data_IF_984204547903
#
_entry.id   IF_984204547903
#
_cell.length_a   1.000
_cell.length_b   1.000
_cell.length_c   1.000
_cell.angle_alpha   90.00
_cell.angle_beta   90.00
_cell.angle_gamma   90.00
#
_symmetry.space_group_name_H-M   'P 1'
#
loop_
_entity.id
_entity.type
_entity.pdbx_description
1 polymer ?
#
# COMPACT_ATOMS: atom_id res chain seq x y z
N UNK A 1 10.56 -4.95 11.82
CA UNK A 1 10.29 -6.02 11.59
C UNK A 1 8.40 -6.61 11.17
N UNK A 2 7.33 -5.69 11.05
CA UNK A 2 6.02 -5.83 11.25
C UNK A 2 5.89 -7.03 10.18
N UNK A 3 6.02 -6.95 9.44
CA UNK A 3 5.94 -7.84 7.84
C UNK A 3 6.52 -8.99 8.29
N UNK A 4 7.50 -9.09 8.78
CA UNK A 4 7.95 -10.54 9.40
C UNK A 4 7.17 -11.29 10.64
N UNK A 5 6.59 -10.61 11.49
CA UNK A 5 5.50 -11.23 12.56
C UNK A 5 4.21 -11.27 11.73
N UNK A 6 3.83 -10.55 10.80
CA UNK A 6 2.58 -11.03 10.02
C UNK A 6 2.23 -12.31 9.21
N UNK A 7 3.16 -12.61 8.56
CA UNK A 7 4.11 -13.77 8.06
C UNK A 7 4.37 -14.77 9.24
N UNK A 8 4.06 -14.69 10.49
CA UNK A 8 4.57 -15.57 11.59
C UNK A 8 6.37 -15.92 11.93
N UNK A 9 6.85 -14.95 11.71
CA UNK A 9 7.98 -15.05 11.90
C UNK A 9 8.35 -13.92 13.16
N UNK A 10 9.39 -14.33 13.84
CA UNK A 10 9.89 -13.47 14.96
C UNK A 10 9.16 -14.10 16.33
N UNK A 11 9.02 -12.85 16.98
CA UNK A 11 9.20 -13.03 18.92
C UNK A 11 7.56 -13.66 18.50
N UNK A 12 7.30 -14.77 19.72
CA UNK A 12 5.89 -15.04 19.37
C UNK A 12 4.56 -14.43 19.92
N UNK A 13 5.26 -13.69 21.31
CA UNK A 13 4.24 -12.67 21.68
C UNK A 13 3.72 -11.52 20.01
N UNK A 14 4.47 -11.56 19.59
CA UNK A 14 4.03 -10.59 18.41
C UNK A 14 3.45 -11.30 17.30
N UNK A 15 3.74 -12.63 16.88
CA UNK A 15 3.42 -13.48 15.87
C UNK A 15 2.12 -13.98 16.25
N UNK A 16 1.80 -13.96 17.65
CA UNK A 16 0.23 -14.34 18.46
C UNK A 16 -0.53 -13.25 18.47
N UNK A 17 -0.32 -12.31 18.22
CA UNK A 17 -1.12 -11.31 18.46
C UNK A 17 -2.30 -11.18 17.87
N UNK A 18 -3.70 -10.96 18.71
CA UNK A 18 -4.73 -11.01 18.01
C UNK A 18 -5.22 -12.92 17.88
N UNK A 19 -4.61 -13.51 16.83
CA UNK A 19 -4.86 -14.79 16.64
C UNK A 19 -2.96 -15.96 16.71
N UNK A 20 -3.17 -16.46 16.90
CA UNK A 20 -2.01 -17.72 16.87
C UNK A 20 -1.33 -18.27 15.21
N UNK A 21 -2.45 -18.10 14.29
CA UNK A 21 -1.41 -18.18 12.99
C UNK A 21 -1.12 -17.43 12.45
N UNK A 22 -0.30 -17.37 11.23
CA UNK A 22 0.03 -15.98 10.53
C UNK A 22 -1.02 -15.38 10.08
N UNK A 23 -0.93 -14.09 9.87
CA UNK A 23 -2.10 -12.98 9.23
C UNK A 23 -2.45 -12.87 8.08
N UNK A 24 -1.19 -12.58 7.20
CA UNK A 24 -0.97 -13.06 6.36
C UNK A 24 -0.49 -13.98 5.63
N UNK A 25 -0.96 -14.82 4.17
CA UNK A 25 0.44 -15.45 3.77
C UNK A 25 0.83 -15.01 2.51
N UNK A 26 2.18 -15.30 2.38
CA UNK A 26 2.83 -14.64 1.71
C UNK A 26 2.92 -14.48 0.17
N UNK A 27 1.81 -15.17 -0.14
CA UNK A 27 1.60 -14.83 -2.05
C UNK A 27 0.36 -13.97 -2.04
N UNK A 28 -0.25 -13.61 -1.09
CA UNK A 28 -1.46 -12.32 -0.28
C UNK A 28 -0.32 -11.26 0.41
N UNK A 29 0.17 -11.06 -0.29
CA UNK A 29 1.20 -9.78 -0.02
C UNK A 29 1.92 -9.93 -0.93
N UNK A 30 2.05 -8.33 -1.17
CA UNK A 30 3.16 -7.71 -1.98
C UNK A 30 3.73 -6.42 -1.22
N UNK A 31 5.33 -6.17 -1.83
CA UNK A 31 5.56 -5.10 -1.28
C UNK A 31 6.33 -3.78 -2.72
N UNK A 32 5.72 -2.79 -2.10
CA UNK A 32 6.25 -2.10 -3.76
C UNK A 32 6.61 -0.58 -3.29
N UNK A 33 7.96 -0.24 -4.38
CA UNK A 33 9.01 0.77 -4.16
C UNK A 33 10.27 0.76 -3.20
N UNK A 34 10.68 -0.28 -2.71
CA UNK A 34 11.58 -1.38 -1.85
C UNK A 34 12.56 -0.46 -3.22
N UNK A 35 13.44 -0.05 -2.26
CA UNK A 35 14.74 0.32 -2.48
C UNK A 35 16.43 0.08 -1.36
N UNK A 36 15.99 0.41 -0.18
CA UNK A 36 16.53 0.17 0.59
C UNK A 36 16.02 -1.45 1.81
N UNK A 37 17.11 -1.76 2.23
CA UNK A 37 16.77 -3.23 3.05
C UNK A 37 17.99 -3.81 3.52
N UNK A 38 17.60 -4.30 4.45
CA UNK A 38 18.70 -5.37 5.66
C UNK A 38 19.04 -6.53 4.42
N UNK A 39 19.83 -7.38 4.48
CA UNK A 39 19.75 -8.04 3.77
C UNK A 39 19.02 -9.63 4.15
N UNK A 40 19.03 -9.90 5.86
CA UNK A 40 18.13 -10.64 6.53
C UNK A 40 16.92 -10.66 6.25
N UNK A 41 16.10 -8.96 6.01
CA UNK A 41 14.75 -9.11 5.50
C UNK A 41 14.25 -9.50 3.78
N UNK A 42 15.57 -8.96 3.04
CA UNK A 42 15.02 -9.35 1.81
C UNK A 42 15.67 -10.72 1.71
N UNK A 43 15.92 -11.57 2.12
CA UNK A 43 16.40 -13.48 2.35
C UNK A 43 15.24 -13.99 2.46
N UNK A 44 14.67 -13.57 3.54
CA UNK A 44 13.51 -14.06 4.33
C UNK A 44 12.00 -13.64 3.40
N UNK A 45 11.51 -12.51 2.53
CA UNK A 45 10.93 -12.33 1.94
C UNK A 45 11.09 -13.37 0.72
N UNK A 46 12.30 -13.08 -0.14
CA UNK A 46 12.20 -13.55 -1.08
C UNK A 46 11.73 -15.72 -1.21
N UNK A 47 12.50 -16.04 -0.06
CA UNK A 47 12.60 -17.21 0.35
C UNK A 47 10.73 -17.69 0.69
N UNK A 48 10.61 -17.15 0.97
CA UNK A 48 9.10 -16.85 1.38
C UNK A 48 7.44 -16.61 0.54
N UNK A 49 8.63 -16.54 -0.95
CA UNK A 49 7.53 -16.22 -1.99
C UNK A 49 7.10 -14.79 -2.00
N UNK A 50 7.18 -14.15 -0.92
CA UNK A 50 6.57 -12.64 -1.28
C UNK A 50 7.12 -11.81 -2.42
N UNK A 51 5.61 -11.53 -3.51
CA UNK A 51 5.99 -10.40 -4.53
C UNK A 51 6.69 -9.00 -3.97
N UNK A 52 7.90 -8.29 -4.57
CA UNK A 52 8.58 -7.07 -4.18
C UNK A 52 8.72 -6.58 -5.71
N UNK A 53 8.22 -5.46 -5.51
CA UNK A 53 8.36 -4.64 -6.93
C UNK A 53 9.46 -3.81 -6.09
N UNK A 54 10.58 -4.40 -6.62
CA UNK A 54 11.94 -3.29 -6.08
C UNK A 54 11.66 -1.91 -7.35
N UNK A 55 12.37 -0.47 -6.80
CA UNK A 55 12.01 0.72 -7.88
C UNK A 55 12.50 0.56 -8.48
N UNK A 56 13.46 0.23 -9.23
CA UNK A 56 13.73 -0.06 -10.49
C UNK A 56 12.98 -1.27 -11.33
N UNK A 57 12.40 -1.81 -11.20
CA UNK A 57 10.88 -2.10 -11.53
C UNK A 57 10.41 -1.07 -11.63
N UNK A 58 9.73 -0.16 -10.95
CA UNK A 58 8.67 0.51 -10.66
C UNK A 58 9.03 1.56 -12.15
N UNK A 59 10.11 2.28 -11.80
CA UNK A 59 10.77 3.18 -13.13
C UNK A 59 10.78 2.62 -14.42
N UNK A 60 10.92 1.20 -14.57
CA UNK A 60 10.83 0.92 -16.14
C UNK A 60 9.26 0.31 -16.64
N UNK A 61 8.37 -0.01 -15.39
CA UNK A 61 6.74 -0.06 -15.97
C UNK A 61 5.78 0.79 -15.77
N UNK A 62 6.25 2.04 -14.91
CA UNK A 62 5.54 2.52 -14.41
C UNK A 62 4.52 1.91 -12.91
N UNK A 63 4.46 2.96 -12.14
CA UNK A 63 3.60 2.62 -10.70
C UNK A 63 2.13 2.10 -11.06
N UNK A 64 1.43 2.90 -11.89
CA UNK A 64 0.23 2.34 -12.47
C UNK A 64 0.25 0.60 -12.65
N UNK A 65 0.76 0.29 -13.63
CA UNK A 65 1.04 -1.10 -13.56
C UNK A 65 1.36 -2.07 -12.60
N UNK A 66 2.42 -1.35 -12.38
CA UNK A 66 2.58 -2.36 -10.68
C UNK A 66 2.03 -2.85 -10.04
N UNK A 67 0.80 -1.40 -9.53
CA UNK A 67 -0.47 -1.20 -8.28
C UNK A 67 -1.49 -2.54 -8.92
N UNK A 68 -1.73 -2.23 -10.44
CA UNK A 68 -2.59 -3.15 -11.02
C UNK A 68 -2.52 -4.65 -10.74
N UNK A 69 -0.63 -5.16 -11.08
CA UNK A 69 -0.42 -6.45 -11.09
C UNK A 69 -0.58 -6.71 -9.77
N UNK A 70 -0.02 -5.80 -8.42
CA UNK A 70 -0.17 -6.10 -7.07
C UNK A 70 -1.59 -6.50 -6.24
N UNK A 71 -2.40 -5.52 -6.82
CA UNK A 71 -4.27 -5.45 -6.64
C UNK A 71 -4.15 -6.90 -7.11
N UNK A 72 -4.13 -7.51 -8.42
CA UNK A 72 -4.65 -8.71 -8.64
C UNK A 72 -4.09 -9.55 -8.52
N UNK A 73 -2.31 -10.03 -7.81
CA UNK A 73 -2.42 -10.70 -6.91
C UNK A 73 -2.23 -11.34 -5.40
N UNK A 74 -2.95 -9.73 -5.34
CA UNK A 74 -3.10 -9.88 -3.18
C UNK A 74 -5.22 -10.11 -3.31
N UNK A 75 -5.89 -10.26 -4.32
CA UNK A 75 -6.96 -10.53 -4.40
C UNK A 75 -7.50 -11.46 -4.82
N UNK A 76 -6.77 -12.83 -5.67
CA UNK A 76 -7.35 -13.09 -6.43
C UNK A 76 -8.07 -14.23 -5.69
N UNK A 77 -7.69 -14.64 -4.32
CA UNK A 77 -7.79 -15.47 -3.78
C UNK A 77 -7.93 -15.16 -1.90
N UNK A 78 -8.55 -13.47 -1.62
CA UNK A 78 -8.90 -13.09 -0.75
C UNK A 78 -10.56 -12.10 -1.22
N UNK A 79 -10.87 -12.49 0.73
CA UNK A 79 -12.19 -11.73 0.15
C UNK A 79 -11.94 -9.47 0.00
N UNK A 80 -10.58 -9.46 0.04
CA UNK A 80 -10.14 -8.12 0.43
C UNK A 80 -8.84 -7.96 0.62
N UNK A 81 -8.40 -6.94 0.61
CA UNK A 81 -6.69 -5.82 0.70
C UNK A 81 -6.72 -5.30 1.69
N UNK A 82 -5.58 -4.80 2.57
CA UNK A 82 -5.30 -3.82 3.18
C UNK A 82 -4.31 -3.13 2.19
N UNK A 83 -4.19 -2.01 2.39
CA UNK A 83 -3.01 -0.88 2.04
C UNK A 83 -2.21 -0.52 2.77
N UNK A 84 -1.12 -0.75 3.28
CA UNK A 84 -0.21 -0.28 4.25
C UNK A 84 0.77 1.07 3.33
N UNK A 85 0.89 2.34 3.52
CA UNK A 85 1.79 3.22 3.07
C UNK A 85 2.60 3.87 4.19
N UNK A 86 3.70 3.09 3.94
CA UNK A 86 4.62 3.84 4.47
C UNK A 86 5.43 4.99 3.47
N UNK A 87 5.29 6.77 4.17
CA UNK A 87 5.39 7.45 3.23
C UNK A 87 6.88 8.13 3.34
N UNK A 88 7.70 7.20 4.08
CA UNK A 88 9.15 7.10 3.61
C UNK A 88 8.95 6.43 2.41
N UNK A 89 8.40 5.53 1.59
CA UNK A 89 8.03 5.08 0.29
C UNK A 89 8.26 6.30 -0.85
N UNK A 90 7.48 7.41 -0.62
CA UNK A 90 7.94 8.38 -1.63
C UNK A 90 9.40 9.00 -1.77
N UNK A 91 9.42 9.46 -2.61
CA UNK A 91 10.61 10.27 -2.65
C UNK A 91 10.78 12.03 -1.96
N UNK A 92 11.90 11.75 -1.15
CA UNK A 92 12.17 12.85 -0.28
C UNK A 92 11.86 14.48 -0.91
N UNK A 93 11.27 14.87 -1.93
CA UNK A 93 11.01 15.97 -2.48
C UNK A 93 9.22 16.20 -2.13
N UNK A 94 8.91 15.10 -2.01
CA UNK A 94 7.53 14.33 -1.90
C UNK A 94 7.15 14.43 -0.67
N UNK A 95 8.33 13.82 0.12
CA UNK A 95 7.84 13.51 1.59
C UNK A 95 9.06 13.56 2.78
N UNK A 96 9.41 15.23 2.75
CA UNK A 96 10.62 14.72 3.11
C UNK A 96 10.76 14.66 5.46
N UNK A 97 9.42 14.45 5.78
CA UNK A 97 8.79 14.43 7.05
C UNK A 97 8.68 13.23 7.51
N UNK A 98 9.86 12.29 7.59
CA UNK A 98 9.89 10.97 7.92
C UNK A 98 11.29 10.31 9.08
N UNK A 99 11.37 9.40 9.41
CA UNK A 99 12.21 9.11 10.16
C UNK A 99 13.79 9.05 9.16
N UNK A 100 13.80 8.14 8.44
CA UNK A 100 14.72 8.01 7.25
C UNK A 100 14.03 8.58 5.80
N UNK A 101 14.44 9.79 5.50
CA UNK A 101 14.27 10.10 4.21
C UNK A 101 15.45 9.45 3.02
N UNK A 102 14.97 9.17 2.04
CA UNK A 102 15.68 9.13 0.71
C UNK A 102 15.02 9.53 -0.39
N UNK A 103 16.47 9.55 -1.32
CA UNK A 103 16.04 10.19 -2.70
C UNK A 103 15.55 8.74 -3.76
N UNK A 104 15.13 9.02 -4.51
CA UNK A 104 15.24 7.92 -5.72
C UNK A 104 13.59 6.45 -5.23
N UNK A 105 12.94 7.70 -4.45
CA UNK A 105 11.39 7.04 -4.01
C UNK A 105 10.56 7.44 -5.14
N UNK A 106 9.09 6.87 -4.63
CA UNK A 106 8.29 6.59 -5.48
C UNK A 106 7.63 8.17 -5.82
N UNK A 107 7.58 8.48 -7.04
CA UNK A 107 6.92 10.14 -7.13
C UNK A 107 5.30 10.04 -6.86
N UNK A 108 5.40 11.00 -5.75
CA UNK A 108 3.33 11.15 -4.98
C UNK A 108 2.46 11.33 -5.72
N UNK A 109 2.87 12.32 -6.90
CA UNK A 109 1.86 12.87 -8.12
C UNK A 109 1.42 11.09 -8.67
N UNK A 110 2.19 10.81 -9.10
CA UNK A 110 2.64 9.22 -10.10
C UNK A 110 1.36 8.05 -9.33
N UNK A 111 1.75 7.74 -7.91
CA UNK A 111 0.91 7.04 -7.43
C UNK A 111 -0.25 7.22 -7.20
N UNK A 112 -0.59 8.83 -6.57
CA UNK A 112 -1.91 9.40 -6.46
C UNK A 112 -2.75 9.12 -7.77
N UNK A 113 -2.32 9.42 -8.99
CA UNK A 113 -3.09 8.97 -10.41
C UNK A 113 -3.24 7.54 -10.40
N UNK A 114 -1.76 6.37 -10.22
CA UNK A 114 -2.46 5.18 -10.21
C UNK A 114 -3.45 4.38 -9.43
N UNK A 115 -3.86 5.22 -7.83
CA UNK A 115 -5.00 4.80 -7.16
C UNK A 115 -6.33 5.10 -8.05
N UNK A 116 -6.49 5.92 -8.82
CA UNK A 116 -7.70 6.31 -9.01
C UNK A 116 -7.85 5.22 -10.60
N UNK A 117 -6.79 4.66 -10.79
CA UNK A 117 -7.00 3.46 -11.61
C UNK A 117 -7.36 1.85 -10.80
N UNK A 118 -7.13 1.96 -9.71
CA UNK A 118 -7.57 0.60 -9.28
C UNK A 118 -8.60 0.19 -8.24
N UNK A 119 -9.53 -0.78 -8.48
CA UNK A 119 -10.40 -1.20 -7.91
C UNK A 119 -10.67 -1.14 -6.24
N UNK A 120 -10.86 -0.28 -5.65
CA UNK A 120 -10.93 0.00 -4.62
C UNK A 120 -12.04 -0.49 -3.77
N UNK A 121 -13.32 -1.14 -4.89
CA UNK A 121 -14.25 -1.71 -4.32
C UNK A 121 -13.89 -2.79 -2.85
N UNK A 122 -13.00 -3.95 -2.96
CA UNK A 122 -12.48 -4.58 -1.86
C UNK A 122 -11.58 -4.32 -0.97
N UNK A 123 -10.98 -3.01 -0.76
CA UNK A 123 -10.11 -2.46 0.06
C UNK A 123 -10.86 -2.27 1.33
N UNK A 124 -10.08 -2.77 2.03
CA UNK A 124 -11.00 -3.19 3.49
C UNK A 124 -10.05 -2.20 4.67
N UNK A 125 -9.37 -1.90 4.65
CA UNK A 125 -8.06 -1.05 5.56
C UNK A 125 -6.91 -0.15 5.01
N UNK A 126 -6.87 0.64 5.44
CA UNK A 126 -5.66 1.63 4.93
C UNK A 126 -5.25 1.89 5.93
N UNK A 127 -3.58 1.82 6.39
CA UNK A 127 -3.02 2.62 7.18
C UNK A 127 -1.65 3.68 6.21
N UNK A 128 -1.44 4.39 6.86
CA UNK A 128 -0.77 5.53 6.75
C UNK A 128 0.46 5.66 7.85
N UNK A 129 1.65 5.47 7.58
CA UNK A 129 2.40 5.46 8.96
C UNK A 129 3.94 6.43 8.71
N UNK A 130 5.05 6.33 9.69
CA UNK A 130 6.20 6.99 9.83
C UNK A 130 6.14 8.92 9.55
N UNK A 131 4.91 9.16 9.26
CA UNK A 131 4.79 10.96 9.17
C UNK A 131 5.37 11.43 10.57
N UNK A 132 5.84 12.60 10.45
CA UNK A 132 6.72 13.22 11.67
C UNK A 132 6.47 14.37 11.54
N UNK A 133 5.12 15.33 12.11
CA UNK A 133 4.91 16.51 11.76
C UNK A 133 5.81 17.58 11.93
N UNK A 134 6.81 17.51 13.13
CA UNK A 134 7.85 18.10 13.39
C UNK A 134 9.20 18.50 12.57
N UNK A 135 8.94 17.48 11.93
CA UNK A 135 10.05 17.53 10.45
C UNK A 135 10.11 17.99 9.14
N UNK A 136 8.55 17.99 8.92
CA UNK A 136 7.68 18.87 7.86
C UNK A 136 8.14 19.98 7.71
N UNK A 137 8.54 20.39 5.92
CA UNK A 137 9.00 21.53 5.56
C UNK A 137 7.71 22.80 5.42
N UNK A 138 8.75 24.32 5.18
CA UNK A 138 7.28 25.31 5.04
C UNK A 138 6.50 24.69 4.44
N UNK A 139 5.96 24.16 3.77
CA UNK A 139 4.96 23.89 2.96
C UNK A 139 4.65 22.67 3.04
N UNK A 140 4.65 22.13 4.27
CA UNK A 140 3.56 21.18 4.57
C UNK A 140 3.52 20.23 3.52
N UNK A 141 4.70 19.73 3.14
CA UNK A 141 4.53 19.12 2.20
C UNK A 141 3.80 17.58 2.57
N UNK A 142 4.71 17.17 3.31
CA UNK A 142 4.06 15.48 3.78
C UNK A 142 2.85 15.69 4.58
N UNK A 143 2.23 16.82 5.16
CA UNK A 143 1.04 16.72 5.62
C UNK A 143 -0.04 16.45 4.54
N UNK A 144 0.34 17.19 3.68
CA UNK A 144 -0.70 17.63 2.21
C UNK A 144 -0.49 16.64 1.52
N UNK A 145 0.36 15.57 1.35
CA UNK A 145 0.94 14.27 0.89
C UNK A 145 -0.19 13.16 1.48
N UNK A 146 -0.19 13.21 2.63
CA UNK A 146 -0.94 12.38 3.88
C UNK A 146 -2.36 12.67 3.47
N UNK A 147 -3.26 13.81 3.59
CA UNK A 147 -4.45 14.36 2.95
C UNK A 147 -4.72 13.66 2.05
N UNK A 148 -3.61 14.12 1.03
CA UNK A 148 -4.15 13.78 -0.63
C UNK A 148 -4.41 12.21 -1.16
N UNK A 149 -3.32 11.58 -0.38
CA UNK A 149 -3.39 10.06 0.42
C UNK A 149 -4.82 9.49 0.36
N UNK A 150 -5.11 9.97 1.62
CA UNK A 150 -6.36 9.72 2.05
C UNK A 150 -7.70 10.19 1.35
N UNK A 151 -7.48 11.38 0.61
CA UNK A 151 -8.64 12.15 -0.33
C UNK A 151 -8.97 10.64 -1.29
N UNK A 152 -7.58 11.02 -2.43
CA UNK A 152 -7.47 9.77 -3.50
C UNK A 152 -8.11 8.15 -3.18
N UNK A 153 -7.52 7.63 -2.60
CA UNK A 153 -8.04 6.55 -2.05
C UNK A 153 -9.39 6.74 -1.58
N UNK A 154 -10.04 7.07 -0.24
CA UNK A 154 -11.34 7.38 0.03
C UNK A 154 -12.40 8.14 -1.02
N UNK A 155 -11.88 9.50 -1.93
CA UNK A 155 -12.89 9.18 -2.76
C UNK A 155 -13.06 8.46 -4.35
N UNK A 156 -12.33 7.67 -4.52
CA UNK A 156 -12.09 6.90 -5.45
C UNK A 156 -12.89 5.47 -5.62
N UNK A 157 -13.11 4.93 -3.65
CA UNK A 157 -13.92 4.10 -3.35
C UNK A 157 -14.99 4.17 -2.65
N UNK A 158 -15.56 5.52 -2.53
CA UNK A 158 -17.08 6.02 -2.33
C UNK A 158 -17.57 5.91 -3.88
N UNK A 159 -16.95 6.47 -4.78
CA UNK A 159 -17.38 7.05 -6.19
C UNK A 159 -17.62 5.68 -6.66
N UNK A 160 -16.58 4.31 -6.64
CA UNK A 160 -16.96 3.48 -7.51
C UNK A 160 -17.97 2.24 -6.30
N UNK A 161 -18.17 2.80 -5.15
CA UNK A 161 -19.06 1.85 -4.26
C UNK A 161 -20.82 2.70 -4.75
N UNK A 162 -20.68 3.67 -5.09
CA UNK A 162 -22.16 4.65 -5.38
C UNK A 162 -22.51 4.16 -6.83
N UNK A 163 -21.68 4.33 -7.38
CA UNK A 163 -21.84 3.94 -8.61
C UNK A 163 -22.53 2.20 -8.90
N UNK A 164 -21.77 1.51 -8.35
CA UNK A 164 -22.15 -0.28 -8.18
C UNK A 164 -23.61 -0.19 -7.67
N UNK A 165 -24.04 0.34 -6.70
CA UNK A 165 -25.41 0.39 -5.93
C UNK A 165 -26.36 1.05 -6.68
N UNK A 166 -25.96 2.39 -7.23
CA UNK A 166 -26.90 3.07 -8.39
C UNK A 166 -27.37 1.93 -9.73
N UNK A 167 -26.12 1.33 -10.13
CA UNK A 167 -26.94 0.36 -11.36
C UNK A 167 -27.50 -1.10 -10.63
N UNK A 168 -27.24 -1.99 -9.25
CA UNK A 168 -28.00 -2.50 -8.90
C UNK A 168 -29.73 -2.31 -8.67
N UNK A 169 -29.78 -1.14 -8.28
CA UNK A 169 -31.18 -0.10 -7.85
C UNK A 169 -32.12 -0.19 -9.43
N UNK A 170 -31.34 0.65 -10.82
CA UNK A 170 -31.88 0.18 -11.89
C UNK A 170 -32.12 -0.93 -12.47
N UNK A 171 -31.19 -1.93 -11.92
CA UNK A 171 -31.20 -3.19 -12.19
C UNK A 171 -33.05 -3.60 -12.02
N UNK A 172 -32.90 -3.57 -10.65
CA UNK A 172 -34.27 -3.91 -9.61
C UNK A 172 -35.25 -3.39 -10.21
N UNK A 173 -35.64 -2.03 -10.86
CA UNK A 173 -37.16 -1.35 -11.17
C UNK A 173 -37.37 -1.50 -12.22
N UNK A 174 -36.16 -2.72 -13.45
CA UNK A 174 -36.25 -2.91 -14.61
C UNK A 174 -36.86 -4.02 -14.81
N UNK A 175 -36.90 -5.18 -13.54
CA UNK A 175 -37.33 -6.30 -13.40
C UNK A 175 -38.83 -6.53 -12.89
#
# INVERSE_FOLDING_TARGET
MPVAHLLGYGDKNLTSLGDKLPKILPHNMCMVGIRSYEEGEQELLERLGVRIFYMDEVDRRGIAEVMQEAQYLVTRNTIGFGMSIDIDGFDIADAPAVGTPEENGISANEFLRAVLTLDLSKLLATEIVEFMPGRDDQHKSSERLVVNLMEAIYLTKFFQQNTTIGLEQRMQAMA
#
